data_IF_542560324282
#
_entry.id   IF_542560324282
#
_cell.length_a   1.000
_cell.length_b   1.000
_cell.length_c   1.000
_cell.angle_alpha   90.00
_cell.angle_beta   90.00
_cell.angle_gamma   90.00
#
_symmetry.space_group_name_H-M   'P 1'
#
loop_
_entity.id
_entity.type
_entity.pdbx_description
1 polymer ?
#
# COMPACT_ATOMS: atom_id res chain seq x y z
N UNK A 1 12.35 -1.75 10.66
CA UNK A 1 12.01 -1.59 8.81
C UNK A 1 10.72 -1.23 8.76
N UNK A 2 9.39 -1.29 9.19
CA UNK A 2 8.45 -1.26 8.92
C UNK A 2 8.30 0.39 9.33
N UNK A 3 8.47 0.72 10.98
CA UNK A 3 8.44 2.21 11.02
C UNK A 3 9.21 2.59 10.48
N UNK A 4 10.73 2.49 9.89
CA UNK A 4 11.62 3.31 9.46
C UNK A 4 11.07 3.73 8.11
N UNK A 5 10.37 2.61 6.99
CA UNK A 5 10.02 2.77 5.74
C UNK A 5 9.12 3.91 6.09
N UNK A 6 7.70 4.11 7.30
CA UNK A 6 6.85 4.80 7.07
C UNK A 6 7.43 6.06 7.61
N UNK A 7 8.40 6.28 8.30
CA UNK A 7 9.04 7.85 8.93
C UNK A 7 9.44 8.35 7.07
N UNK A 8 9.99 7.48 6.25
CA UNK A 8 10.69 8.00 5.02
C UNK A 8 9.75 8.39 3.72
N UNK A 9 8.15 7.79 4.49
CA UNK A 9 7.06 8.02 3.35
C UNK A 9 6.85 9.66 3.82
N UNK A 10 6.14 9.50 4.94
CA UNK A 10 5.99 10.44 5.94
C UNK A 10 6.58 11.75 6.31
N UNK A 11 7.69 11.91 5.62
CA UNK A 11 9.19 12.25 5.48
C UNK A 11 8.72 13.24 4.26
N UNK A 12 8.06 12.56 2.94
CA UNK A 12 7.84 12.90 2.05
C UNK A 12 6.31 14.25 2.20
N UNK A 13 5.38 13.73 2.99
CA UNK A 13 4.31 14.14 3.04
C UNK A 13 3.90 14.52 4.86
N UNK A 14 4.56 15.72 5.30
CA UNK A 14 4.57 16.21 6.64
C UNK A 14 3.51 16.32 7.08
N UNK A 15 2.42 16.65 6.67
CA UNK A 15 1.05 16.96 7.40
C UNK A 15 0.25 15.67 7.40
N UNK A 16 0.91 14.08 7.01
CA UNK A 16 0.58 12.92 7.59
C UNK A 16 1.63 12.36 8.98
N UNK A 17 2.59 13.77 9.26
CA UNK A 17 3.15 13.51 10.78
C UNK A 17 2.57 12.80 11.75
N UNK A 18 1.98 13.54 12.10
CA UNK A 18 0.72 13.60 13.23
C UNK A 18 -0.12 12.36 13.72
N UNK A 19 0.02 11.22 12.18
CA UNK A 19 -0.90 10.28 12.23
C UNK A 19 0.34 9.08 12.11
N UNK A 20 1.75 9.48 12.11
CA UNK A 20 2.46 8.04 12.54
C UNK A 20 1.88 7.33 13.18
N UNK A 21 1.93 7.63 14.53
CA UNK A 21 1.96 6.00 15.57
C UNK A 21 0.64 5.30 14.91
N UNK A 22 -0.47 6.25 14.48
CA UNK A 22 -1.61 5.36 14.38
C UNK A 22 -1.40 4.74 12.77
N UNK A 23 -0.81 5.27 12.16
CA UNK A 23 -0.29 4.27 10.38
C UNK A 23 0.05 3.32 10.76
N UNK A 24 1.26 3.25 11.69
CA UNK A 24 1.96 2.79 12.27
C UNK A 24 1.71 1.27 13.02
N UNK A 25 0.60 1.53 13.68
CA UNK A 25 -0.32 0.55 14.63
C UNK A 25 -1.26 -0.02 13.63
N UNK A 26 -1.88 0.41 12.40
CA UNK A 26 -2.30 0.22 11.29
C UNK A 26 -1.88 -0.95 10.56
N UNK A 27 -0.51 -0.65 10.04
CA UNK A 27 0.17 -1.20 9.16
C UNK A 27 0.58 -2.74 9.65
N UNK A 28 1.23 -2.09 11.51
CA UNK A 28 1.46 -3.60 12.38
C UNK A 28 0.16 -4.58 12.32
N UNK A 29 -0.86 -4.02 12.66
CA UNK A 29 -1.94 -5.03 12.60
C UNK A 29 -2.21 -5.85 11.35
N UNK A 30 -1.96 -5.80 10.15
CA UNK A 30 -1.95 -5.89 9.15
C UNK A 30 -0.62 -6.89 8.48
N UNK A 31 0.45 -6.66 9.24
CA UNK A 31 1.65 -6.84 8.88
C UNK A 31 1.91 -8.39 9.40
N UNK A 32 1.40 -9.27 9.06
CA UNK A 32 1.21 -10.92 8.85
C UNK A 32 2.63 -11.85 8.52
N UNK A 33 2.56 -12.66 8.37
CA UNK A 33 3.44 -13.72 8.01
C UNK A 33 2.90 -13.95 6.76
N UNK A 34 1.78 -14.32 6.09
CA UNK A 34 1.49 -14.40 4.92
C UNK A 34 1.17 -13.19 3.78
N UNK A 35 1.56 -11.82 4.61
CA UNK A 35 1.79 -10.65 3.79
C UNK A 35 3.00 -10.85 2.78
N UNK A 36 3.32 -10.66 1.86
CA UNK A 36 4.00 -10.55 0.98
C UNK A 36 4.52 -9.07 1.15
N UNK A 37 3.44 -7.94 0.79
CA UNK A 37 3.87 -7.02 0.66
C UNK A 37 3.16 -6.17 1.18
N UNK A 38 3.05 -4.96 1.21
CA UNK A 38 2.29 -3.67 1.92
C UNK A 38 2.67 -2.45 1.24
N UNK A 39 2.03 -2.08 -0.10
CA UNK A 39 2.40 -0.71 -0.70
C UNK A 39 1.35 0.19 -0.96
N UNK A 40 1.75 1.93 -0.46
CA UNK A 40 0.97 2.17 -0.62
C UNK A 40 1.06 2.97 -2.04
N UNK A 41 -0.60 3.32 -2.82
CA UNK A 41 -0.45 3.85 -3.83
C UNK A 41 -0.96 5.10 -4.06
N UNK A 42 -1.53 5.50 -5.27
CA UNK A 42 -2.05 6.99 -5.14
C UNK A 42 -2.15 7.91 -5.01
N UNK A 43 -2.36 9.18 -4.80
CA UNK A 43 -2.44 10.67 -4.63
C UNK A 43 -1.01 10.96 -3.29
N UNK A 44 -0.53 9.58 -2.59
CA UNK A 44 0.87 9.87 -1.87
C UNK A 44 1.50 9.22 -2.43
N UNK A 45 1.81 8.22 -3.19
CA UNK A 45 2.94 7.48 -4.09
C UNK A 45 3.40 8.93 -5.58
N UNK A 46 1.96 9.49 -5.57
CA UNK A 46 2.54 10.42 -6.55
C UNK A 46 2.68 11.93 -6.35
N UNK A 47 2.71 12.36 -5.01
CA UNK A 47 3.45 13.39 -4.74
C UNK A 47 2.45 14.40 -5.03
N UNK A 48 0.63 13.90 -4.53
CA UNK A 48 -0.20 14.29 -5.10
C UNK A 48 -1.14 14.68 -3.84
N UNK A 49 -0.97 14.34 -2.43
CA UNK A 49 -1.73 14.12 -1.60
C UNK A 49 -1.89 15.33 -1.33
N UNK A 50 -3.27 15.34 -0.44
CA UNK A 50 -3.74 16.69 -0.05
C UNK A 50 -4.86 16.63 1.07
N UNK A 51 -4.25 17.14 2.00
CA UNK A 51 -4.72 16.89 3.14
C UNK A 51 -5.89 16.82 3.68
N UNK A 52 -7.03 16.17 4.15
CA UNK A 52 -8.34 16.21 4.18
C UNK A 52 -9.08 16.35 3.65
N UNK A 53 -8.29 16.00 1.96
CA UNK A 53 -9.21 15.95 0.77
C UNK A 53 -8.96 14.05 0.11
N UNK A 54 -7.51 14.18 0.43
CA UNK A 54 -7.12 12.76 -0.10
C UNK A 54 -7.46 11.54 0.54
N UNK A 55 -7.33 10.15 0.22
CA UNK A 55 -7.38 8.63 0.61
C UNK A 55 -6.06 8.51 1.15
N UNK A 56 -5.78 7.53 1.86
CA UNK A 56 -4.41 6.51 1.76
C UNK A 56 -4.46 5.17 0.90
N UNK A 57 -4.78 5.20 -0.42
CA UNK A 57 -4.95 3.81 -1.23
C UNK A 57 -3.56 2.98 -0.92
N UNK A 58 -3.84 1.36 -0.51
CA UNK A 58 -2.95 0.76 0.07
C UNK A 58 -3.07 -0.67 -0.67
N UNK A 59 -1.78 -1.02 -0.84
CA UNK A 59 -2.70 -2.69 -2.16
C UNK A 59 -1.31 -3.38 -0.64
N UNK A 60 -2.05 -4.53 -0.12
CA UNK A 60 -1.37 -5.89 0.39
C UNK A 60 -1.79 -6.55 -0.03
N UNK A 61 -0.20 -8.03 -0.30
CA UNK A 61 -0.05 -8.37 -1.37
C UNK A 61 0.04 -9.69 0.02
N UNK A 62 -1.12 -10.92 -0.45
CA UNK A 62 -1.11 -12.22 0.55
C UNK A 62 -0.31 -13.36 -0.15
N UNK A 63 0.12 -14.21 0.49
CA UNK A 63 0.59 -15.46 -0.22
C UNK A 63 -0.53 -15.86 -1.00
N UNK A 64 -1.90 -16.17 -0.63
CA UNK A 64 -3.11 -16.59 -1.05
C UNK A 64 -4.14 -15.78 0.20
N UNK A 65 -5.83 -16.39 -0.37
CA UNK A 65 -6.63 -15.59 0.49
C UNK A 65 -7.57 -15.00 -0.69
N UNK A 66 -8.94 -14.93 -0.62
CA UNK A 66 -10.32 -14.07 -1.38
C UNK A 66 -9.66 -12.41 -1.10
N UNK A 67 -10.17 -11.91 -2.37
CA UNK A 67 -10.21 -10.14 -2.06
C UNK A 67 -10.91 -9.79 -0.80
N UNK A 68 -10.42 -8.82 -0.10
CA UNK A 68 -10.96 -7.94 0.33
C UNK A 68 -10.80 -6.33 0.56
N UNK A 69 -11.71 -5.71 0.85
CA UNK A 69 -11.47 -4.14 0.76
C UNK A 69 -11.96 -3.67 2.51
N UNK A 70 -11.37 -3.41 2.93
CA UNK A 70 -11.14 -2.30 4.44
C UNK A 70 -11.04 -1.17 4.01
N UNK A 71 -12.13 -0.36 4.95
CA UNK A 71 -11.44 1.08 4.93
C UNK A 71 -11.66 1.68 6.38
N UNK A 72 -10.71 2.68 6.57
CA UNK A 72 -9.88 3.03 8.51
C UNK A 72 -9.84 4.51 8.03
N UNK A 73 -10.47 4.75 9.27
CA UNK A 73 -10.55 6.59 9.12
C UNK A 73 -9.28 6.60 10.14
N UNK A 74 -8.36 7.33 10.06
CA UNK A 74 -7.09 8.01 10.99
C UNK A 74 -7.19 9.11 10.73
N UNK A 75 -7.57 10.10 12.18
CA UNK A 75 -7.72 11.78 12.14
C UNK A 75 -8.85 11.89 10.63
N UNK A 76 -8.10 13.06 9.85
CA UNK A 76 -9.12 13.64 8.94
C UNK A 76 -9.19 12.72 7.28
N UNK A 77 -8.04 11.27 8.27
CA UNK A 77 -7.71 10.94 6.42
C UNK A 77 -8.33 9.96 6.22
N UNK A 78 -8.86 9.10 5.38
CA UNK A 78 -9.20 7.69 5.21
C UNK A 78 -8.14 6.97 4.37
N UNK A 79 -8.00 5.90 4.86
CA UNK A 79 -7.03 4.59 4.64
C UNK A 79 -7.86 3.49 4.07
N UNK A 80 -7.44 3.26 2.40
CA UNK A 80 -8.59 2.55 2.09
C UNK A 80 -7.82 0.97 1.39
N UNK A 81 -7.30 0.10 2.10
CA UNK A 81 -6.56 -1.16 2.38
C UNK A 81 -7.86 -2.09 1.59
N UNK A 82 -6.93 -2.80 0.02
CA UNK A 82 -7.35 -3.67 -0.88
C UNK A 82 -6.28 -4.79 -0.46
N UNK A 83 -7.04 -5.80 0.07
CA UNK A 83 -5.92 -7.48 0.59
C UNK A 83 -6.27 -8.24 -0.79
N UNK A 84 -5.36 -8.69 -1.86
CA UNK A 84 -5.47 -9.48 -2.69
C UNK A 84 -3.92 -10.66 -2.32
N UNK A 85 -4.83 -11.99 -2.68
CA UNK A 85 -3.81 -12.68 -2.69
C UNK A 85 -2.82 -12.99 -4.47
N UNK A 86 -2.39 -13.77 -4.26
CA UNK A 86 -1.45 -13.59 -5.77
C UNK A 86 -2.03 -13.93 -7.04
N UNK A 87 -2.82 -14.75 -7.19
CA UNK A 87 -3.40 -15.05 -8.34
C UNK A 87 -4.14 -14.07 -8.50
N UNK A 88 -4.69 -13.55 -8.03
CA UNK A 88 -5.93 -11.97 -8.04
C UNK A 88 -5.07 -10.60 -8.26
N UNK A 89 -3.62 -10.69 -7.66
CA UNK A 89 -2.83 -9.57 -8.38
C UNK A 89 -2.47 -9.81 -9.48
N UNK A 90 -2.06 -11.42 -9.94
CA UNK A 90 -1.76 -11.55 -11.46
C UNK A 90 -2.62 -11.22 -12.33
N UNK A 91 -4.07 -11.53 -11.88
CA UNK A 91 -5.42 -11.33 -12.73
C UNK A 91 -5.66 -10.21 -12.41
N UNK A 92 -5.13 -8.62 -11.80
CA UNK A 92 -5.73 -8.04 -11.69
C UNK A 92 -4.82 -7.27 -12.68
N UNK A 93 -3.69 -7.39 -12.95
CA UNK A 93 -2.02 -6.66 -12.87
C UNK A 93 -2.69 -7.28 -15.05
N UNK A 94 -2.83 -8.59 -15.22
CA UNK A 94 -3.08 -9.03 -16.65
C UNK A 94 -4.29 -8.13 -17.38
N UNK A 95 -5.53 -8.04 -16.04
CA UNK A 95 -6.38 -7.42 -16.30
C UNK A 95 -6.18 -5.65 -16.91
N UNK A 96 -5.39 -5.55 -16.68
CA UNK A 96 -5.32 -3.95 -16.81
C UNK A 96 -5.94 -3.17 -15.34
N UNK A 97 -5.85 -3.85 -14.61
CA UNK A 97 -6.19 -3.03 -13.21
C UNK A 97 -5.48 -1.64 -13.01
N UNK A 98 -5.83 -0.75 -12.68
CA UNK A 98 -5.42 0.69 -12.57
C UNK A 98 -4.63 0.64 -11.49
N UNK A 99 -5.29 0.21 -10.36
CA UNK A 99 -4.83 0.78 -9.33
C UNK A 99 -3.54 -0.45 -8.93
N UNK A 100 -3.75 -1.36 -9.25
CA UNK A 100 -2.96 -2.55 -8.83
C UNK A 100 -2.04 -2.43 -9.73
N UNK A 101 -1.65 -1.87 -10.96
CA UNK A 101 -0.77 -1.43 -11.65
C UNK A 101 0.18 -0.64 -11.46
N UNK A 102 -0.65 0.85 -10.70
CA UNK A 102 -0.30 2.40 -10.50
C UNK A 102 0.66 1.55 -9.02
N UNK A 103 0.10 1.12 -7.98
CA UNK A 103 0.64 0.68 -6.77
C UNK A 103 1.85 -0.34 -7.11
N UNK A 104 1.80 -1.13 -8.04
CA UNK A 104 3.24 -2.10 -8.34
C UNK A 104 4.20 -1.19 -8.53
N UNK A 105 3.98 -0.45 -9.78
CA UNK A 105 5.27 0.64 -10.77
C UNK A 105 5.53 1.49 -10.16
N UNK A 106 4.50 1.91 -9.37
CA UNK A 106 5.00 3.66 -8.87
C UNK A 106 5.02 3.45 -7.21
N UNK A 107 4.52 2.79 -6.55
CA UNK A 107 3.70 2.84 -5.38
C UNK A 107 5.12 2.66 -4.26
N UNK A 108 4.58 3.52 -3.32
CA UNK A 108 5.56 3.86 -2.27
C UNK A 108 5.86 1.86 -1.23
N UNK A 109 6.86 1.08 -1.10
CA UNK A 109 6.65 0.05 -0.35
C UNK A 109 7.31 0.13 0.83
N UNK A 110 6.72 -0.21 1.86
CA UNK A 110 6.22 0.00 3.04
C UNK A 110 7.09 -1.97 3.62
N UNK A 111 6.69 -2.62 2.35
CA UNK A 111 7.41 -4.17 2.93
C UNK A 111 7.17 -4.83 1.53
N UNK A 112 8.31 -5.68 1.31
CA UNK A 112 8.02 -6.62 0.24
C UNK A 112 8.75 -6.19 -1.00
N UNK A 113 9.66 -4.72 -0.92
CA UNK A 113 10.19 -4.53 -2.04
C UNK A 113 10.74 -5.85 -2.87
N UNK A 114 11.71 -6.84 -2.81
CA UNK A 114 12.16 -7.89 -3.45
C UNK A 114 10.74 -8.77 -3.76
N UNK A 115 9.55 -8.86 -3.40
CA UNK A 115 8.62 -9.47 -4.05
C UNK A 115 7.97 -8.47 -4.96
N UNK A 116 7.70 -6.85 -5.00
CA UNK A 116 7.13 -6.24 -5.61
C UNK A 116 8.28 -6.30 -7.54
N UNK A 117 9.65 -6.36 -7.22
CA UNK A 117 10.32 -6.14 -7.79
C UNK A 117 10.70 -7.74 -8.92
N UNK A 118 10.29 -8.74 -8.58
CA UNK A 118 10.46 -10.15 -9.15
C UNK A 118 8.95 -10.25 -9.65
N UNK A 119 8.11 -10.06 -8.96
CA UNK A 119 6.78 -9.72 -10.11
C UNK A 119 6.56 -8.79 -11.31
N UNK A 120 7.02 -7.45 -11.21
CA UNK A 120 7.16 -6.52 -12.54
C UNK A 120 7.89 -7.64 -13.02
N UNK A 121 9.29 -7.50 -12.77
CA UNK A 121 10.40 -8.71 -13.71
C UNK A 121 9.56 -9.51 -14.36
N UNK A 122 8.52 -10.28 -13.75
CA UNK A 122 8.04 -11.86 -14.47
C UNK A 122 6.55 -11.06 -15.60
N UNK A 123 6.36 -9.93 -15.76
CA UNK A 123 5.75 -9.36 -16.74
C UNK A 123 6.21 -8.39 -17.98
N UNK A 124 7.47 -8.18 -17.60
CA UNK A 124 8.06 -7.87 -18.88
C UNK A 124 8.92 -8.51 -19.82
#
# INVERSE_FOLDING_TARGET
MLREKLKLILDRNPQLRELEEDLLHLFSSIDSNDVLAIVLGGSIARDRFVYGMSDIDVLVVKEAGSPEFKLFSIGDVDVEVTILGVDDVVYAFRSGNSFVIDALENGLILKGEEFVKQFIESFI
#
